data_IF_570792950901
#
_entry.id   IF_570792950901
#
_cell.length_a   1.000
_cell.length_b   1.000
_cell.length_c   1.000
_cell.angle_alpha   90.00
_cell.angle_beta   90.00
_cell.angle_gamma   90.00
#
_symmetry.space_group_name_H-M   'P 1'
#
loop_
_entity.id
_entity.type
_entity.pdbx_description
1 polymer ?
#
# COMPACT_ATOMS: atom_id res chain seq x y z
N UNK A 1 23.66 -2.69 26.63
CA UNK A 1 22.88 -2.23 25.31
C UNK A 1 21.58 -3.57 25.49
N UNK A 2 20.74 -3.17 25.67
CA UNK A 2 19.68 -4.10 25.87
C UNK A 2 18.31 -3.95 24.66
N UNK A 3 18.58 -3.73 23.84
CA UNK A 3 18.27 -3.89 22.25
C UNK A 3 18.79 -4.85 21.75
N UNK A 4 19.77 -5.35 21.91
CA UNK A 4 20.62 -6.49 21.08
C UNK A 4 20.52 -7.68 21.97
N UNK A 5 20.03 -7.75 23.22
CA UNK A 5 20.08 -9.25 24.03
C UNK A 5 18.87 -9.25 23.54
N UNK A 6 17.64 -8.59 23.49
CA UNK A 6 16.46 -9.06 22.97
C UNK A 6 16.09 -9.39 21.49
N UNK A 7 17.08 -8.69 20.83
CA UNK A 7 17.09 -9.20 19.27
C UNK A 7 17.78 -10.76 19.31
N UNK A 8 18.69 -10.96 19.34
CA UNK A 8 19.65 -12.25 19.70
C UNK A 8 18.76 -13.27 20.67
N UNK A 9 17.84 -12.78 21.34
CA UNK A 9 17.25 -13.94 21.40
C UNK A 9 15.79 -13.86 21.13
N UNK A 10 15.27 -13.32 20.15
CA UNK A 10 14.34 -13.41 19.26
C UNK A 10 14.48 -14.20 18.09
N UNK A 11 15.70 -13.55 17.80
CA UNK A 11 16.08 -14.00 15.85
C UNK A 11 17.58 -14.75 15.95
N UNK A 12 18.44 -14.79 17.38
CA UNK A 12 19.26 -15.44 17.00
C UNK A 12 20.83 -14.31 16.51
N UNK A 13 21.46 -14.85 15.37
CA UNK A 13 21.91 -14.15 15.03
C UNK A 13 21.72 -14.54 12.91
N UNK A 14 20.96 -14.28 12.99
CA UNK A 14 19.89 -14.32 11.86
C UNK A 14 19.54 -12.52 11.57
N UNK A 15 20.22 -12.22 10.35
CA UNK A 15 19.18 -10.80 9.45
C UNK A 15 18.51 -11.44 8.07
N UNK A 16 17.57 -11.16 8.24
CA UNK A 16 16.49 -11.23 7.13
C UNK A 16 16.46 -10.11 6.23
N UNK A 17 16.17 -10.62 4.70
CA UNK A 17 16.21 -9.18 3.89
C UNK A 17 14.95 -10.50 2.43
N UNK A 18 14.71 -9.32 2.26
CA UNK A 18 13.50 -10.22 0.46
C UNK A 18 14.42 -9.00 -0.30
N UNK A 19 14.29 -9.62 -1.80
CA UNK A 19 14.29 -8.89 -3.02
C UNK A 19 12.86 -8.31 -3.53
N UNK A 20 12.84 -7.25 -3.18
CA UNK A 20 11.45 -7.14 -3.45
C UNK A 20 11.19 -5.56 -4.87
N UNK A 21 10.16 -5.25 -5.52
CA UNK A 21 10.08 -4.63 -6.31
C UNK A 21 9.45 -3.25 -5.71
N UNK A 22 9.99 -2.14 -5.60
CA UNK A 22 8.97 -1.38 -5.01
C UNK A 22 8.47 -0.52 -6.34
N UNK A 23 6.88 -0.51 -6.24
CA UNK A 23 6.19 1.09 -7.19
C UNK A 23 5.26 1.38 -6.28
N UNK A 24 5.12 2.99 -6.84
CA UNK A 24 4.07 3.83 -6.57
C UNK A 24 3.33 3.82 -8.03
N UNK A 25 2.28 3.77 -7.63
CA UNK A 25 1.44 3.19 -8.93
C UNK A 25 0.86 4.79 -9.27
N UNK A 26 0.64 5.51 -8.37
CA UNK A 26 0.09 7.02 -8.67
C UNK A 26 0.37 7.79 -7.41
N UNK A 27 1.17 9.13 -7.60
CA UNK A 27 1.32 10.16 -6.58
C UNK A 27 0.00 11.07 -6.26
N UNK A 28 -0.98 10.99 -7.03
CA UNK A 28 -2.48 11.87 -6.69
C UNK A 28 -3.41 11.66 -5.95
N UNK A 29 -3.07 12.16 -4.93
CA UNK A 29 -4.01 11.75 -3.69
C UNK A 29 -4.78 13.09 -3.31
N UNK A 30 -6.30 12.63 -2.29
CA UNK A 30 -7.07 13.48 -1.84
C UNK A 30 -6.65 14.44 -0.76
N UNK A 31 -5.35 14.14 -0.24
CA UNK A 31 -4.90 14.30 1.19
C UNK A 31 -4.03 15.20 0.89
N UNK A 32 -3.44 15.85 1.83
CA UNK A 32 -2.02 16.73 1.69
C UNK A 32 -1.42 17.01 2.93
N UNK A 33 -0.71 15.66 3.22
CA UNK A 33 0.11 15.52 4.73
C UNK A 33 1.63 16.40 3.88
N UNK A 34 1.86 16.93 5.48
CA UNK A 34 3.49 18.58 4.66
C UNK A 34 4.54 17.62 4.68
N UNK A 35 4.82 16.32 5.26
CA UNK A 35 5.74 15.61 4.86
C UNK A 35 5.59 14.90 3.81
N UNK A 36 4.60 14.77 2.81
CA UNK A 36 4.36 13.41 1.98
C UNK A 36 4.60 14.45 0.35
N UNK A 37 5.64 13.37 -0.49
CA UNK A 37 5.96 13.68 -1.58
C UNK A 37 4.50 13.57 -2.54
N UNK A 38 3.38 12.99 -1.93
CA UNK A 38 1.79 12.65 -2.95
C UNK A 38 0.89 14.18 -2.50
N UNK A 39 0.11 14.03 -2.96
CA UNK A 39 -1.15 15.72 -2.74
C UNK A 39 -0.94 15.72 -4.03
N UNK A 40 -0.42 15.44 -5.17
CA UNK A 40 0.06 15.87 -6.29
C UNK A 40 -2.13 15.68 -7.07
N UNK A 41 -2.27 16.91 -7.49
CA UNK A 41 -3.38 17.00 -7.78
C UNK A 41 -3.67 16.60 -9.46
N UNK A 42 -4.66 16.07 -10.03
CA UNK A 42 -4.19 15.51 -11.73
C UNK A 42 -3.95 16.41 -12.42
N UNK A 43 -3.76 18.10 -12.20
CA UNK A 43 -3.80 19.03 -13.08
C UNK A 43 -2.05 19.24 -12.98
N UNK A 44 -1.26 19.18 -11.65
CA UNK A 44 0.23 19.56 -11.59
C UNK A 44 0.99 18.80 -12.14
N UNK A 45 2.55 19.50 -12.67
CA UNK A 45 3.00 19.18 -13.79
C UNK A 45 4.00 18.27 -13.18
N UNK A 46 3.89 17.94 -11.68
CA UNK A 46 4.29 16.85 -10.98
C UNK A 46 3.51 15.05 -11.09
N UNK A 47 2.41 15.26 -11.41
CA UNK A 47 1.41 14.47 -10.81
C UNK A 47 1.41 12.71 -11.87
N UNK A 48 1.93 12.37 -11.39
CA UNK A 48 1.74 10.43 -12.31
C UNK A 48 0.87 10.23 -11.92
N UNK A 49 0.26 8.76 -13.03
CA UNK A 49 -0.57 7.70 -12.66
C UNK A 49 -0.34 6.64 -14.03
N UNK A 50 0.73 5.67 -13.37
CA UNK A 50 0.72 4.53 -14.01
C UNK A 50 -0.65 3.82 -14.51
N UNK A 51 -0.30 3.15 -16.07
CA UNK A 51 -1.08 2.12 -16.76
C UNK A 51 -0.62 0.49 -16.08
N UNK A 52 -1.79 -0.08 -15.76
CA UNK A 52 -1.65 -1.23 -15.25
C UNK A 52 -0.70 -1.87 -16.22
N UNK A 53 -0.79 -1.81 -17.85
CA UNK A 53 0.24 -2.41 -18.28
C UNK A 53 1.56 -2.54 -18.15
N UNK A 54 2.01 -0.78 -18.00
CA UNK A 54 3.48 -0.17 -17.70
C UNK A 54 3.87 -1.21 -16.20
N UNK A 55 3.19 -0.87 -15.10
CA UNK A 55 3.11 -1.68 -13.85
C UNK A 55 3.78 -3.08 -14.03
N UNK A 56 2.89 -3.85 -14.84
CA UNK A 56 2.67 -5.24 -15.04
C UNK A 56 4.28 -6.01 -16.04
N UNK A 57 4.42 -4.77 -16.57
CA UNK A 57 5.77 -5.01 -17.84
C UNK A 57 6.89 -4.61 -16.64
N UNK A 58 7.18 -3.40 -15.89
CA UNK A 58 8.03 -3.33 -14.54
C UNK A 58 8.24 -4.24 -13.71
N UNK A 59 7.03 -5.53 -13.48
CA UNK A 59 7.43 -6.61 -12.57
C UNK A 59 7.65 -7.56 -13.10
N UNK A 60 7.21 -8.01 -14.60
CA UNK A 60 7.58 -8.72 -15.56
C UNK A 60 9.34 -8.75 -15.97
N UNK A 61 9.38 -7.56 -15.85
CA UNK A 61 11.31 -7.17 -16.15
C UNK A 61 12.04 -7.80 -14.45
N UNK A 62 11.12 -7.70 -13.70
CA UNK A 62 12.00 -7.95 -12.50
C UNK A 62 12.27 -9.43 -11.83
N UNK A 63 11.06 -10.01 -12.47
CA UNK A 63 10.92 -11.74 -11.99
C UNK A 63 12.13 -12.61 -12.19
N UNK A 64 12.70 -12.32 -13.81
CA UNK A 64 13.83 -12.71 -13.90
C UNK A 64 14.38 -12.50 -12.92
N UNK A 65 15.06 -11.31 -12.56
CA UNK A 65 16.12 -11.02 -11.90
C UNK A 65 16.00 -11.52 -10.31
N UNK A 66 14.94 -12.47 -9.77
CA UNK A 66 14.51 -13.02 -8.71
C UNK A 66 14.04 -12.36 -7.35
N UNK A 67 13.14 -11.16 -7.68
CA UNK A 67 12.13 -10.59 -6.88
C UNK A 67 10.91 -11.11 -6.48
N UNK A 68 10.80 -11.77 -5.39
CA UNK A 68 9.48 -12.46 -4.88
C UNK A 68 8.47 -11.96 -4.03
N UNK A 69 8.50 -10.40 -4.01
CA UNK A 69 7.63 -9.67 -3.67
C UNK A 69 7.66 -8.53 -4.46
N UNK A 70 6.37 -7.87 -4.48
CA UNK A 70 6.11 -6.63 -5.26
C UNK A 70 5.21 -5.81 -4.04
N UNK A 71 5.98 -4.36 -3.71
CA UNK A 71 5.65 -3.80 -2.77
C UNK A 71 4.60 -2.43 -3.43
N UNK A 72 3.67 -2.22 -3.42
CA UNK A 72 2.55 -1.29 -3.93
C UNK A 72 2.31 0.18 -3.20
N UNK A 73 2.32 1.12 -3.11
CA UNK A 73 1.16 1.70 -2.73
C UNK A 73 1.41 3.33 -3.87
N UNK A 74 0.48 4.17 -2.88
CA UNK A 74 -0.26 5.16 -3.98
C UNK A 74 -1.02 6.14 -3.26
N UNK A 75 -1.42 7.31 -3.62
CA UNK A 75 -1.95 8.47 -3.46
C UNK A 75 -3.46 7.94 -3.25
N UNK A 76 -4.11 8.39 -2.27
CA UNK A 76 -5.90 8.38 -2.28
C UNK A 76 -6.62 8.57 -3.00
N UNK A 77 -6.07 8.21 -4.43
CA UNK A 77 -7.02 8.54 -5.87
C UNK A 77 -8.55 8.78 -5.62
N UNK A 78 -8.49 10.00 -6.55
CA UNK A 78 -9.93 10.50 -6.27
C UNK A 78 -11.21 9.74 -7.37
N UNK A 79 -10.34 9.41 -8.44
CA UNK A 79 -11.03 8.87 -9.70
C UNK A 79 -10.65 7.51 -10.23
N UNK A 80 -9.93 6.74 -9.80
CA UNK A 80 -9.82 5.05 -10.34
C UNK A 80 -10.78 4.29 -9.37
N UNK A 81 -11.39 3.40 -10.22
CA UNK A 81 -12.85 2.61 -10.47
C UNK A 81 -12.45 1.40 -9.70
N UNK A 82 -13.09 0.92 -8.85
CA UNK A 82 -13.06 -0.79 -8.45
C UNK A 82 -12.30 -1.36 -9.04
N UNK A 83 -12.99 -1.67 -10.31
CA UNK A 83 -11.98 -2.78 -11.56
C UNK A 83 -10.59 -2.53 -11.87
N UNK A 84 -9.96 -1.06 -11.68
CA UNK A 84 -8.88 -1.01 -11.94
C UNK A 84 -7.94 -1.71 -11.14
N UNK A 85 -8.15 -1.67 -9.48
CA UNK A 85 -7.66 -1.67 -8.54
C UNK A 85 -7.55 -3.86 -8.77
N UNK A 86 -8.56 -4.39 -9.24
CA UNK A 86 -8.99 -5.74 -9.05
C UNK A 86 -8.60 -6.06 -10.53
N UNK A 87 -8.52 -5.30 -11.63
CA UNK A 87 -7.25 -5.99 -12.57
C UNK A 87 -5.98 -5.77 -12.40
N UNK A 88 -5.54 -4.98 -11.82
CA UNK A 88 -4.17 -4.79 -11.55
C UNK A 88 -3.27 -5.87 -10.98
N UNK A 89 -4.22 -6.47 -9.44
CA UNK A 89 -4.31 -7.58 -8.77
C UNK A 89 -4.24 -8.57 -9.74
N UNK A 90 -5.64 -8.88 -10.50
CA UNK A 90 -5.51 -9.91 -11.04
C UNK A 90 -4.23 -9.91 -12.19
N UNK A 91 -4.00 -8.81 -13.01
CA UNK A 91 -2.65 -8.73 -13.71
C UNK A 91 -1.22 -9.21 -13.41
N UNK A 92 -0.91 -8.73 -12.21
CA UNK A 92 0.45 -9.00 -11.44
C UNK A 92 0.57 -10.87 -11.34
N UNK A 93 -0.89 -11.09 -10.31
CA UNK A 93 -0.93 -12.39 -10.14
C UNK A 93 -0.84 -14.02 -11.27
N UNK A 94 -0.97 -12.89 -12.33
CA UNK A 94 -0.97 -13.67 -13.74
C UNK A 94 0.40 -13.72 -13.82
N UNK A 95 1.37 -12.71 -13.52
CA UNK A 95 3.00 -13.13 -14.06
C UNK A 95 3.65 -14.58 -13.59
N UNK A 96 3.17 -14.79 -11.62
CA UNK A 96 3.86 -15.45 -11.45
C UNK A 96 2.70 -15.58 -10.29
N UNK A 97 2.14 -16.86 -10.23
CA UNK A 97 1.53 -17.36 -8.94
C UNK A 97 2.35 -17.36 -8.00
N UNK A 98 3.46 -17.28 -7.50
CA UNK A 98 4.15 -17.46 -6.63
C UNK A 98 4.44 -16.08 -6.00
N UNK A 99 4.44 -14.69 -6.63
CA UNK A 99 4.81 -13.56 -6.77
C UNK A 99 3.77 -13.36 -5.50
N UNK A 100 4.58 -12.69 -4.10
CA UNK A 100 3.69 -12.13 -3.39
C UNK A 100 3.48 -10.43 -3.68
N UNK A 101 2.10 -10.25 -3.40
CA UNK A 101 1.38 -8.67 -3.87
C UNK A 101 1.26 -8.25 -2.31
N UNK A 102 2.61 -6.98 -2.18
CA UNK A 102 2.24 -6.62 -1.02
C UNK A 102 1.63 -4.86 -1.13
N UNK A 103 0.48 -4.75 -1.01
CA UNK A 103 -0.36 -3.70 -1.91
C UNK A 103 -1.01 -2.74 -0.69
N UNK A 104 -1.25 -1.69 -1.05
CA UNK A 104 -2.03 -0.86 -0.18
C UNK A 104 -1.96 -0.30 1.18
N UNK A 105 -2.10 0.61 1.41
CA UNK A 105 -1.88 1.02 3.13
C UNK A 105 -3.65 1.10 3.83
N UNK A 106 -3.29 0.42 5.29
CA UNK A 106 -4.86 1.11 6.21
C UNK A 106 -5.46 1.94 5.26
N UNK A 107 -4.79 3.00 5.14
CA UNK A 107 -5.20 4.55 4.66
C UNK A 107 -6.54 4.45 3.08
N UNK A 108 -4.97 3.39 2.53
CA UNK A 108 -6.21 3.02 0.91
C UNK A 108 -6.92 2.15 1.38
N UNK A 109 -6.76 1.13 1.77
CA UNK A 109 -7.88 0.31 2.07
C UNK A 109 -9.45 0.79 2.51
N UNK A 110 -9.10 1.75 3.70
CA UNK A 110 -10.22 2.49 4.33
C UNK A 110 -11.08 3.21 3.05
N UNK A 111 -10.13 4.18 2.35
CA UNK A 111 -10.89 5.13 1.17
C UNK A 111 -11.63 3.70 0.24
N UNK A 112 -10.66 2.61 -0.11
CA UNK A 112 -10.99 1.76 -1.14
C UNK A 112 -12.72 1.47 -0.71
N UNK A 113 -12.57 1.32 0.31
CA UNK A 113 -13.80 0.39 1.39
C UNK A 113 -15.27 1.53 0.85
N UNK A 114 -14.59 2.69 1.69
CA UNK A 114 -15.71 3.52 1.85
C UNK A 114 -15.81 4.41 0.52
N UNK A 115 -15.11 4.74 -0.31
CA UNK A 115 -15.52 5.75 -1.79
C UNK A 115 -15.70 4.63 -2.92
N UNK A 116 -14.90 3.76 -2.97
CA UNK A 116 -14.93 3.03 -4.48
C UNK A 116 -15.34 2.00 -4.21
N UNK A 117 -15.91 0.92 -3.44
CA UNK A 117 -15.70 -0.17 -3.49
C UNK A 117 -17.07 -0.26 -3.08
N UNK A 118 -17.54 0.90 -1.85
CA UNK A 118 -18.76 1.40 -0.90
C UNK A 118 -19.24 0.04 -0.52
N UNK A 119 -18.00 -0.43 0.49
CA UNK A 119 -19.01 -1.88 1.21
C UNK A 119 -17.73 -2.71 2.61
N UNK A 120 -18.17 -2.96 3.44
CA UNK A 120 -17.15 -3.11 4.78
C UNK A 120 -15.88 -3.57 4.09
N UNK A 121 -15.20 -3.27 5.27
CA UNK A 121 -13.58 -3.22 5.21
C UNK A 121 -13.00 -5.19 5.09
N UNK A 122 -13.77 -5.71 5.29
CA UNK A 122 -13.59 -7.05 5.42
C UNK A 122 -13.82 -7.63 4.13
N UNK A 123 -15.32 -7.27 3.89
CA UNK A 123 -15.33 -7.56 2.74
C UNK A 123 -15.00 -6.99 1.37
N UNK A 124 -14.03 -5.88 1.58
CA UNK A 124 -13.19 -5.14 0.67
C UNK A 124 -11.67 -5.87 0.22
N UNK A 125 -11.08 -6.19 1.52
CA UNK A 125 -10.11 -7.18 1.94
C UNK A 125 -10.56 -8.85 1.58
N UNK A 126 -11.43 -9.33 1.64
CA UNK A 126 -11.61 -10.47 0.87
C UNK A 126 -11.82 -10.45 -0.87
N UNK A 127 -12.44 -9.32 -1.33
CA UNK A 127 -12.44 -8.49 -3.03
C UNK A 127 -11.24 -8.94 -3.22
N UNK A 128 -9.90 -8.00 -2.63
CA UNK A 128 -8.66 -8.20 -2.93
C UNK A 128 -7.86 -9.36 -2.95
N UNK A 129 -8.48 -10.08 -1.80
CA UNK A 129 -7.59 -11.26 -1.60
C UNK A 129 -7.89 -11.90 -2.53
N UNK A 130 -9.26 -12.11 -3.25
CA UNK A 130 -9.30 -13.79 -4.02
C UNK A 130 -8.80 -12.96 -5.39
N UNK A 131 -8.43 -11.98 -5.64
CA UNK A 131 -7.79 -11.52 -7.31
C UNK A 131 -6.37 -11.56 -7.09
N UNK A 132 -5.70 -11.93 -5.71
CA UNK A 132 -4.25 -12.13 -5.35
C UNK A 132 -3.83 -11.30 -4.69
N UNK A 133 -4.24 -10.17 -3.78
CA UNK A 133 -4.03 -9.67 -2.62
C UNK A 133 -2.93 -10.54 -1.31
N UNK A 134 -2.06 -10.30 -1.21
CA UNK A 134 -1.31 -11.14 -0.47
C UNK A 134 -1.17 -10.75 0.76
N UNK A 135 -1.05 -9.39 1.04
CA UNK A 135 -0.83 -8.61 2.27
C UNK A 135 -0.99 -6.75 1.99
N UNK A 136 -1.50 -6.70 3.03
CA UNK A 136 -0.88 -4.98 2.92
C UNK A 136 0.19 -4.40 4.05
N UNK A 137 0.36 -3.22 3.55
CA UNK A 137 1.58 -2.74 3.73
C UNK A 137 1.72 -1.56 5.11
N UNK A 138 2.45 -1.71 5.81
CA UNK A 138 2.32 -0.94 7.17
C UNK A 138 2.45 0.74 7.21
N UNK A 139 2.34 1.51 6.19
CA UNK A 139 2.44 2.74 5.73
C UNK A 139 0.99 3.55 6.41
N UNK A 140 1.25 4.50 6.68
CA UNK A 140 -0.03 5.62 6.69
C UNK A 140 -0.14 5.58 8.13
N UNK A 141 0.42 4.88 9.16
CA UNK A 141 0.74 4.94 11.10
C UNK A 141 0.65 6.68 11.44
N UNK A 142 2.15 7.06 10.52
CA UNK A 142 2.62 8.25 11.21
C UNK A 142 2.93 8.50 12.46
N UNK A 143 2.36 9.45 13.35
CA UNK A 143 2.31 9.75 15.06
C UNK A 143 0.59 9.46 15.28
N UNK A 144 0.95 8.03 16.22
CA UNK A 144 -0.50 8.48 16.81
C UNK A 144 -1.53 9.48 17.43
N UNK A 145 -0.55 9.82 18.30
CA UNK A 145 -0.49 11.21 18.86
C UNK A 145 -1.89 12.00 17.95
N UNK A 146 -3.19 12.83 18.45
CA UNK A 146 -3.66 13.47 17.57
C UNK A 146 -3.44 14.91 17.59
N UNK A 147 -2.97 15.38 18.45
CA UNK A 147 -2.20 17.04 18.44
C UNK A 147 -1.29 17.00 17.40
N UNK A 148 -0.35 15.86 17.56
CA UNK A 148 0.66 15.79 16.65
C UNK A 148 -0.10 15.65 15.06
N UNK A 149 -1.10 14.47 14.64
CA UNK A 149 -1.13 14.04 13.55
C UNK A 149 -1.86 15.38 12.76
N UNK A 150 -2.85 16.32 13.74
CA UNK A 150 -3.24 17.23 13.16
C UNK A 150 -2.67 18.67 12.56
N UNK A 151 -1.29 18.24 13.16
CA UNK A 151 -0.24 19.06 12.52
C UNK A 151 0.43 18.83 11.50
N UNK A 152 0.78 17.46 10.98
CA UNK A 152 1.23 16.83 10.08
C UNK A 152 0.53 16.61 9.16
N UNK A 153 -1.11 15.79 9.38
CA UNK A 153 -1.64 15.34 8.42
C UNK A 153 -2.90 15.39 8.80
N UNK A 154 -2.94 16.39 8.80
CA UNK A 154 -4.71 17.21 9.05
C UNK A 154 -5.90 16.66 7.58
N UNK A 155 -6.97 15.55 8.55
CA UNK A 155 -7.74 15.01 7.42
C UNK A 155 -7.77 13.71 7.53
N UNK A 156 -6.48 13.31 7.74
CA UNK A 156 -5.99 11.63 7.42
C UNK A 156 -6.78 11.07 8.58
N UNK A 157 -7.33 9.62 8.31
CA UNK A 157 -7.85 8.98 9.35
C UNK A 157 -6.73 8.87 11.07
N UNK A 158 -7.76 8.63 11.57
CA UNK A 158 -7.06 8.28 12.98
C UNK A 158 -6.19 7.68 13.39
N UNK A 159 -5.95 7.49 14.48
CA UNK A 159 -5.22 5.91 14.81
C UNK A 159 -6.07 4.57 14.69
N UNK A 160 -7.29 5.08 15.54
CA UNK A 160 -7.86 3.99 15.73
C UNK A 160 -8.34 3.43 14.47
N UNK A 161 -9.15 4.20 13.46
CA UNK A 161 -9.25 3.58 12.39
C UNK A 161 -8.03 2.99 11.21
N UNK A 162 -6.70 3.55 11.62
CA UNK A 162 -5.65 3.15 10.75
C UNK A 162 -5.70 1.29 11.52
N UNK A 163 -6.13 1.41 13.09
CA UNK A 163 -5.81 0.14 13.88
C UNK A 163 -6.58 -0.56 13.32
N UNK A 164 -8.35 -0.44 12.99
CA UNK A 164 -9.04 -1.24 12.46
C UNK A 164 -8.86 -1.93 11.44
N UNK A 165 -8.68 -1.54 10.43
CA UNK A 165 -7.92 -2.00 9.64
C UNK A 165 -7.32 -3.47 9.53
N UNK A 166 -6.32 -3.29 10.43
CA UNK A 166 -5.11 -3.70 10.91
C UNK A 166 -5.84 -5.27 11.40
N UNK A 167 -7.33 -4.80 12.28
CA UNK A 167 -7.49 -5.89 12.95
C UNK A 167 -8.16 -6.80 12.39
N UNK A 168 -9.41 -6.61 11.21
CA UNK A 168 -10.08 -7.18 10.40
C UNK A 168 -9.54 -8.41 9.27
#
# INVERSE_FOLDING_TARGET
>A
MIANVVRERKNGNYATYIHNRYINYSNVCILSCQFCAFAAKKRDAHAFEYAIDEITQVVGDALPLGVTEVHMVGGLHPTLKKEWYLELLQRLRALDPKLHIKAFTAIEVRHLAQRIFRMPIRDTLESLRAVGLGSITGGGAEIFDAAVRDKICRGKETAAEWLDVHRT
#
